data_IF_493010487322
#
_entry.id   IF_493010487322
#
_cell.length_a   1.000
_cell.length_b   1.000
_cell.length_c   1.000
_cell.angle_alpha   90.00
_cell.angle_beta   90.00
_cell.angle_gamma   90.00
#
_symmetry.space_group_name_H-M   'P 1'
#
loop_
_entity.id
_entity.type
_entity.pdbx_description
1 polymer ?
#
# COMPACT_ATOMS: atom_id res chain seq x y z
N UNK A 1 -17.41 13.60 -9.26
CA UNK A 1 -16.08 12.92 -8.32
C UNK A 1 -15.05 13.51 -8.89
N UNK A 2 -14.01 13.13 -8.01
CA UNK A 2 -12.48 13.55 -8.45
C UNK A 2 -12.27 12.09 -8.93
N UNK A 3 -10.99 12.39 -10.62
CA UNK A 3 -10.80 11.65 -11.06
C UNK A 3 -9.62 10.22 -10.40
N UNK A 4 -9.51 9.37 -10.44
CA UNK A 4 -8.69 8.21 -9.63
C UNK A 4 -6.99 9.00 -10.07
N UNK A 5 -6.85 9.45 -11.27
CA UNK A 5 -5.48 9.70 -11.62
C UNK A 5 -4.91 10.86 -10.66
N UNK A 6 -5.82 11.65 -9.69
CA UNK A 6 -5.57 13.36 -9.00
C UNK A 6 -6.07 12.46 -7.43
N UNK A 7 -5.67 11.50 -7.11
CA UNK A 7 -5.57 10.85 -6.03
C UNK A 7 -4.45 9.76 -5.48
N UNK A 8 -3.79 10.63 -4.64
CA UNK A 8 -2.79 9.41 -3.51
C UNK A 8 -3.04 9.24 -2.43
N UNK A 9 -3.04 8.31 -1.96
CA UNK A 9 -3.18 7.56 -0.71
C UNK A 9 -1.62 6.88 0.18
N UNK A 10 -2.25 7.84 1.34
CA UNK A 10 -0.56 7.75 2.14
C UNK A 10 -1.32 6.88 3.75
N UNK A 11 -0.43 6.07 4.31
CA UNK A 11 -0.57 5.30 5.37
C UNK A 11 -0.73 6.42 6.57
N UNK A 12 0.00 7.36 6.51
CA UNK A 12 0.87 8.02 7.54
C UNK A 12 1.69 7.11 8.57
N UNK A 13 2.43 6.28 7.87
CA UNK A 13 2.92 5.23 8.76
C UNK A 13 4.33 5.62 10.06
N UNK A 14 4.21 5.31 11.48
CA UNK A 14 4.89 5.73 12.24
C UNK A 14 4.36 7.03 12.53
N UNK A 15 3.30 7.59 12.30
CA UNK A 15 2.68 8.97 12.42
C UNK A 15 1.83 8.80 14.11
N UNK A 16 1.50 9.96 15.00
CA UNK A 16 0.89 9.54 15.73
C UNK A 16 -1.10 9.69 15.64
N UNK A 17 -1.61 8.90 15.33
CA UNK A 17 -3.22 8.98 15.85
C UNK A 17 -3.97 8.84 16.44
N UNK A 18 -4.59 9.46 16.80
CA UNK A 18 -5.81 9.76 18.13
C UNK A 18 -6.75 8.36 17.86
N UNK A 19 -6.66 7.74 18.69
CA UNK A 19 -7.89 6.81 19.27
C UNK A 19 -8.76 7.06 20.25
N UNK A 20 -10.20 7.30 19.79
CA UNK A 20 -11.43 7.54 20.33
C UNK A 20 -11.81 6.00 20.71
N UNK A 21 -12.77 6.68 22.06
CA UNK A 21 -13.72 5.18 22.63
C UNK A 21 -15.17 5.71 21.30
N UNK A 22 -16.23 4.59 21.88
CA UNK A 22 -17.51 4.61 21.21
C UNK A 22 -18.46 6.08 20.91
N UNK A 23 -18.33 6.86 22.13
CA UNK A 23 -18.56 8.05 22.63
C UNK A 23 -17.60 9.39 21.74
N UNK A 24 -16.78 9.06 21.23
CA UNK A 24 -16.19 9.98 20.63
C UNK A 24 -14.80 10.50 21.18
N UNK A 25 -14.75 10.21 23.15
CA UNK A 25 -13.81 10.57 23.66
C UNK A 25 -12.33 10.13 23.49
N UNK A 26 -11.52 11.25 23.63
CA UNK A 26 -9.83 10.64 23.22
C UNK A 26 -9.40 9.92 24.22
N UNK A 27 -9.19 8.63 24.08
CA UNK A 27 -8.62 7.80 25.21
C UNK A 27 -6.90 7.43 24.71
N UNK A 28 -6.40 7.56 23.47
CA UNK A 28 -4.83 7.48 23.62
C UNK A 28 -4.36 7.78 22.39
N UNK A 29 -3.31 8.26 22.03
CA UNK A 29 -2.68 8.15 20.89
C UNK A 29 -2.16 6.80 20.27
N UNK A 30 -2.46 6.48 19.12
CA UNK A 30 -1.96 4.99 18.47
C UNK A 30 -0.98 5.32 17.33
N UNK A 31 -0.31 4.15 16.66
CA UNK A 31 1.13 4.99 16.28
C UNK A 31 0.12 3.89 14.50
N UNK A 32 0.28 4.80 13.60
CA UNK A 32 -0.32 4.18 12.29
C UNK A 32 0.77 3.25 11.39
N UNK A 33 0.01 2.36 11.11
CA UNK A 33 0.63 0.90 10.67
C UNK A 33 1.10 1.23 9.42
N UNK A 34 2.65 1.38 8.46
CA UNK A 34 2.14 1.21 7.51
C UNK A 34 1.69 0.22 6.65
N UNK A 35 1.20 -1.10 6.71
CA UNK A 35 0.52 -1.80 6.57
C UNK A 35 -0.92 -1.75 6.05
N UNK A 36 -1.49 -0.55 6.83
CA UNK A 36 -2.93 0.14 6.83
C UNK A 36 -3.10 0.54 5.21
N UNK A 37 -2.07 1.03 4.46
CA UNK A 37 -2.28 1.30 2.95
C UNK A 37 -2.25 0.32 2.22
N UNK A 38 -1.80 -0.86 2.19
CA UNK A 38 -2.43 -1.85 1.32
C UNK A 38 -3.96 -2.72 1.77
N UNK A 39 -4.27 -2.87 2.90
CA UNK A 39 -5.19 -3.38 3.39
C UNK A 39 -6.82 -2.25 3.02
N UNK A 40 -6.62 -1.00 3.38
CA UNK A 40 -7.20 0.13 2.86
C UNK A 40 -7.91 -0.09 1.48
N UNK A 41 -6.21 -0.32 0.30
CA UNK A 41 -6.53 -0.22 -0.98
C UNK A 41 -6.98 -1.82 -1.66
N UNK A 42 -7.18 -2.78 -0.81
CA UNK A 42 -7.75 -4.16 -0.99
C UNK A 42 -8.85 -3.66 -0.57
N UNK A 43 -9.63 -3.16 0.53
CA UNK A 43 -10.76 -3.25 1.61
C UNK A 43 -12.09 -2.06 0.17
N UNK A 44 -11.13 -1.31 -0.50
CA UNK A 44 -11.67 -0.97 -1.54
C UNK A 44 -11.93 -1.47 -2.82
N UNK A 45 -11.31 -1.92 -3.19
CA UNK A 45 -11.67 -3.12 -4.34
C UNK A 45 -12.87 -4.31 -4.20
N UNK A 46 -12.82 -4.55 -2.75
CA UNK A 46 -13.13 -6.00 -2.70
C UNK A 46 -14.77 -5.88 -1.53
N UNK A 47 -14.90 -4.79 -0.84
CA UNK A 47 -16.38 -3.91 -0.25
C UNK A 47 -16.81 -2.94 -1.00
N UNK A 48 -16.01 -1.84 -1.58
CA UNK A 48 -17.01 -0.65 -1.98
C UNK A 48 -16.98 -0.70 -3.42
N UNK A 49 -16.19 -1.96 -4.02
CA UNK A 49 -16.37 -2.09 -6.10
C UNK A 49 -15.58 -0.88 -6.77
N UNK A 50 -14.77 -0.65 -6.07
CA UNK A 50 -13.47 0.21 -6.92
C UNK A 50 -13.10 -0.76 -7.69
N UNK A 51 -12.86 -0.19 -8.86
CA UNK A 51 -11.96 -0.88 -9.58
C UNK A 51 -10.53 -1.12 -9.56
N UNK A 52 -9.93 -2.62 -9.73
CA UNK A 52 -8.51 -2.11 -9.51
C UNK A 52 -7.80 -1.78 -9.67
N UNK A 53 -7.76 -1.40 -11.00
CA UNK A 53 -6.44 -0.43 -11.58
C UNK A 53 -6.67 0.85 -11.43
N UNK A 54 -7.92 1.34 -10.66
CA UNK A 54 -8.25 2.97 -10.22
C UNK A 54 -7.37 2.83 -8.54
N UNK A 55 -7.93 1.91 -7.86
CA UNK A 55 -7.67 1.45 -6.49
C UNK A 55 -5.82 1.79 -6.59
N UNK A 56 -5.28 0.87 -7.40
CA UNK A 56 -3.50 0.42 -7.65
C UNK A 56 -3.30 1.92 -8.22
N UNK A 57 -3.34 3.32 -8.89
CA UNK A 57 -3.08 4.18 -9.45
C UNK A 57 -3.07 4.83 -8.48
N UNK A 58 -3.79 4.83 -7.01
CA UNK A 58 -3.23 5.97 -5.88
C UNK A 58 -2.44 5.56 -4.81
N UNK A 59 -1.99 4.25 -4.73
CA UNK A 59 -0.66 3.78 -4.16
C UNK A 59 0.44 3.64 -5.27
N UNK A 60 0.58 3.29 -6.23
CA UNK A 60 1.63 3.12 -6.96
C UNK A 60 2.16 4.82 -7.91
N UNK A 61 1.09 4.43 -9.55
CA UNK A 61 1.65 5.71 -10.31
C UNK A 61 1.72 7.18 -9.95
N UNK A 62 0.39 7.07 -9.13
CA UNK A 62 0.39 8.85 -8.57
C UNK A 62 1.47 9.20 -7.83
N UNK A 63 1.34 8.42 -6.66
CA UNK A 63 2.23 9.00 -5.56
C UNK A 63 4.05 9.13 -6.57
N UNK A 64 4.35 7.76 -7.57
CA UNK A 64 5.05 7.49 -8.19
C UNK A 64 5.38 9.52 -8.81
N UNK A 65 4.70 9.26 -9.53
CA UNK A 65 4.75 11.08 -10.43
C UNK A 65 4.72 12.04 -9.34
N UNK A 66 3.61 12.01 -8.69
CA UNK A 66 3.63 13.35 -7.68
C UNK A 66 5.19 13.59 -6.86
N UNK A 67 5.78 12.45 -6.88
CA UNK A 67 7.57 12.44 -5.83
C UNK A 67 7.92 12.32 -6.76
N UNK A 68 7.99 12.69 -8.29
CA UNK A 68 9.38 12.10 -9.05
C UNK A 68 9.95 11.05 -9.25
N UNK A 69 9.65 9.93 -8.57
CA UNK A 69 10.30 8.76 -8.37
C UNK A 69 10.57 8.09 -10.07
N UNK A 70 11.80 8.45 -10.03
CA UNK A 70 11.92 7.53 -11.76
C UNK A 70 12.15 6.10 -11.64
N UNK A 71 11.81 5.40 -12.30
CA UNK A 71 11.37 4.01 -12.12
C UNK A 71 10.69 2.93 -11.41
N UNK A 72 9.68 4.11 -10.91
CA UNK A 72 8.58 3.77 -10.02
C UNK A 72 7.15 3.37 -10.16
N UNK A 73 6.48 2.60 -9.53
CA UNK A 73 4.97 2.49 -9.92
C UNK A 73 4.53 2.44 -10.94
N UNK A 74 5.63 1.62 -11.63
CA UNK A 74 4.96 1.06 -13.58
C UNK A 74 5.57 -0.18 -13.50
N UNK A 75 5.09 -1.22 -14.01
CA UNK A 75 5.73 -2.19 -14.82
C UNK A 75 5.77 -1.92 -16.41
N UNK A 76 7.50 -2.01 -16.08
CA UNK A 76 7.79 -1.28 -17.98
C UNK A 76 9.36 -1.37 -18.05
N UNK A 77 9.43 -1.24 -18.91
CA UNK A 77 11.50 -2.16 -19.57
C UNK A 77 12.12 -0.41 -18.51
N UNK A 78 13.09 -0.90 -18.17
CA UNK A 78 14.38 -0.20 -17.74
C UNK A 78 13.84 0.76 -16.19
N UNK A 79 12.08 0.20 -15.88
CA UNK A 79 12.01 0.01 -14.58
C UNK A 79 12.73 -0.94 -13.42
N UNK A 80 12.69 -0.30 -12.12
CA UNK A 80 13.08 -0.67 -10.93
C UNK A 80 11.95 -2.32 -10.96
N UNK A 81 12.66 -3.21 -10.27
CA UNK A 81 11.54 -4.56 -10.26
C UNK A 81 11.24 -4.70 -9.07
N UNK A 82 10.43 -3.66 -8.81
CA UNK A 82 9.75 -3.73 -7.13
C UNK A 82 8.20 -4.10 -7.72
N UNK A 83 7.83 -5.50 -7.42
CA UNK A 83 6.32 -5.95 -7.52
C UNK A 83 5.57 -6.80 -6.64
N UNK A 84 4.32 -6.97 -6.74
CA UNK A 84 3.84 -7.32 -5.92
C UNK A 84 2.96 -8.52 -6.55
N UNK A 85 2.78 -9.47 -6.18
CA UNK A 85 2.26 -10.86 -6.47
C UNK A 85 0.93 -11.18 -5.41
N UNK A 86 -0.09 -11.43 -5.80
CA UNK A 86 -1.76 -11.27 -4.99
C UNK A 86 -2.49 -12.35 -5.62
N UNK A 87 -3.13 -13.35 -4.84
CA UNK A 87 -4.25 -13.94 -5.54
C UNK A 87 -5.38 -12.95 -6.18
N UNK A 88 -5.77 -13.11 -7.17
CA UNK A 88 -6.83 -12.41 -8.06
C UNK A 88 -7.68 -12.14 -7.25
N UNK A 89 -8.77 -13.07 -6.49
CA UNK A 89 -9.71 -13.04 -6.13
C UNK A 89 -9.95 -12.60 -4.86
N UNK A 90 -8.93 -12.79 -3.91
CA UNK A 90 -8.65 -12.09 -2.27
C UNK A 90 -7.66 -11.06 -2.24
N UNK A 91 -6.98 -10.62 -3.38
CA UNK A 91 -5.96 -9.72 -3.03
C UNK A 91 -4.66 -10.15 -2.02
N UNK A 92 -4.73 -11.38 -1.28
CA UNK A 92 -4.20 -11.43 -0.69
C UNK A 92 -2.36 -12.08 -1.18
N UNK A 93 -1.33 -10.90 -0.40
CA UNK A 93 -0.21 -11.16 -0.95
C UNK A 93 0.42 -12.14 -0.61
N UNK A 94 1.03 -12.88 -2.11
CA UNK A 94 2.17 -14.10 -1.92
C UNK A 94 3.63 -13.87 -2.15
N UNK A 95 3.77 -13.11 -2.99
CA UNK A 95 5.27 -12.83 -3.34
C UNK A 95 5.17 -11.24 -3.27
N UNK A 96 6.13 -10.52 -2.55
CA UNK A 96 6.77 -9.21 -2.75
C UNK A 96 8.26 -9.35 -3.71
N UNK A 97 8.63 -8.70 -4.51
CA UNK A 97 9.82 -8.34 -4.97
C UNK A 97 10.74 -7.01 -4.52
N UNK A 98 11.46 -6.88 -4.56
CA UNK A 98 12.06 -5.20 -3.87
C UNK A 98 13.22 -4.99 -4.60
N UNK A 99 13.31 -4.19 -5.52
CA UNK A 99 15.19 -4.12 -6.68
C UNK A 99 15.49 -5.19 -7.04
N UNK A 100 14.65 -6.24 -7.79
CA UNK A 100 14.55 -7.65 -8.69
C UNK A 100 14.77 -8.95 -7.44
N UNK A 101 14.83 -8.65 -5.83
CA UNK A 101 15.14 -10.00 -4.86
C UNK A 101 13.78 -9.85 -4.14
N UNK A 102 13.53 -10.89 -4.24
CA UNK A 102 12.32 -11.83 -3.32
C UNK A 102 12.49 -11.62 -2.21
N UNK A 103 11.45 -10.96 -1.11
CA UNK A 103 11.74 -9.95 0.22
C UNK A 103 10.53 -10.99 0.66
N UNK A 104 9.29 -11.45 0.17
CA UNK A 104 8.32 -12.28 0.42
C UNK A 104 7.99 -13.46 -0.18
N UNK A 105 7.64 -14.63 0.32
CA UNK A 105 7.21 -15.83 -0.65
C UNK A 105 6.26 -16.73 0.11
N UNK A 106 5.47 -17.29 -1.09
CA UNK A 106 4.20 -17.59 0.17
C UNK A 106 3.99 -16.81 1.49
N UNK A 107 3.47 -15.71 0.97
CA UNK A 107 3.10 -14.74 2.41
C UNK A 107 3.70 -14.77 3.81
N UNK A 108 5.02 -15.38 3.42
CA UNK A 108 6.11 -15.40 4.60
C UNK A 108 7.19 -14.72 4.09
N UNK A 109 7.50 -13.80 5.33
CA UNK A 109 8.72 -12.55 4.82
C UNK A 109 10.13 -13.33 5.10
N UNK A 110 10.83 -13.12 4.26
CA UNK A 110 12.42 -13.76 3.85
C UNK A 110 12.97 -12.80 4.47
N UNK A 111 12.94 -11.40 4.40
CA UNK A 111 13.95 -10.67 4.56
C UNK A 111 13.25 -9.17 5.16
N UNK A 112 13.99 -8.59 6.49
CA UNK A 112 13.66 -7.57 7.09
C UNK A 112 14.77 -6.13 6.85
N UNK A 113 13.54 -5.20 6.91
CA UNK A 113 14.76 -4.20 6.97
C UNK A 113 15.13 -3.47 8.54
N UNK A 114 15.86 -2.93 8.65
CA UNK A 114 16.60 -2.35 9.97
C UNK A 114 15.89 -2.12 10.73
N UNK A 115 14.56 -1.56 10.36
CA UNK A 115 13.49 -1.36 11.86
C UNK A 115 12.47 -2.19 11.65
N UNK A 116 12.24 -3.24 11.34
CA UNK A 116 11.00 -4.16 10.77
C UNK A 116 11.25 -5.23 12.20
N UNK A 117 10.37 -5.54 12.79
CA UNK A 117 10.52 -6.40 14.07
C UNK A 117 9.62 -7.74 13.46
#
# INVERSE_FOLDING_TARGET
GVDAGHITFSSDGQGSLPVFDEKGNFRHLGVGKVSSLYREMKDAVLKDGVRLADALKTVTSNPAFLLKLKGKGRITEYADADLVLSASDTLEIDTVIAGGETVVSGGEVLKRGTFEY
#
